data_IF_565532077840
#
_entry.id   IF_565532077840
#
_cell.length_a   1.000
_cell.length_b   1.000
_cell.length_c   1.000
_cell.angle_alpha   90.00
_cell.angle_beta   90.00
_cell.angle_gamma   90.00
#
_symmetry.space_group_name_H-M   'P 1'
#
loop_
_entity.id
_entity.type
_entity.pdbx_description
1 polymer ?
#
# COMPACT_ATOMS: atom_id res chain seq x y z
N UNK A 1 39.81 -16.73 38.72
CA UNK A 1 39.43 -17.26 38.01
C UNK A 1 37.81 -17.64 38.29
N UNK A 2 37.20 -16.87 37.21
CA UNK A 2 35.25 -16.69 37.37
C UNK A 2 34.98 -17.38 36.82
N UNK A 3 34.46 -18.12 37.19
CA UNK A 3 33.87 -19.23 35.96
C UNK A 3 32.33 -18.19 35.13
N UNK A 4 32.51 -17.97 33.83
CA UNK A 4 31.69 -17.28 32.93
C UNK A 4 30.81 -19.02 32.66
N UNK A 5 29.67 -18.78 33.21
CA UNK A 5 28.44 -19.90 32.89
C UNK A 5 28.23 -19.40 31.51
N UNK A 6 27.89 -20.59 30.67
CA UNK A 6 27.88 -20.36 29.39
C UNK A 6 25.94 -20.31 29.24
N UNK A 7 25.40 -19.49 28.97
CA UNK A 7 24.05 -19.39 29.07
C UNK A 7 23.22 -20.03 27.70
N UNK A 8 22.36 -21.30 27.95
CA UNK A 8 22.31 -22.13 27.05
C UNK A 8 21.19 -21.52 25.86
N UNK A 9 22.22 -21.82 24.83
CA UNK A 9 22.04 -21.31 23.59
C UNK A 9 20.50 -21.48 22.81
N UNK A 10 19.78 -22.95 23.40
CA UNK A 10 18.89 -23.51 23.15
C UNK A 10 17.11 -22.66 23.56
N UNK A 11 17.28 -22.21 24.91
CA UNK A 11 16.65 -21.46 25.95
C UNK A 11 16.27 -19.80 24.60
N UNK A 12 17.42 -18.93 24.51
CA UNK A 12 17.41 -17.94 23.98
C UNK A 12 16.49 -17.96 22.33
N UNK A 13 16.58 -19.49 21.25
CA UNK A 13 16.31 -19.49 20.47
C UNK A 13 14.58 -19.65 20.53
N UNK A 14 14.49 -20.52 21.38
CA UNK A 14 12.87 -20.71 21.85
C UNK A 14 12.33 -19.49 21.63
N UNK A 15 12.65 -18.79 22.94
CA UNK A 15 12.34 -17.73 23.24
C UNK A 15 12.31 -16.70 22.13
N UNK A 16 13.21 -16.49 20.95
CA UNK A 16 13.01 -15.34 19.94
C UNK A 16 12.13 -16.26 18.76
N UNK A 17 12.08 -17.43 18.69
CA UNK A 17 10.66 -18.06 18.09
C UNK A 17 9.33 -17.81 18.30
N UNK A 18 9.31 -17.44 19.69
CA UNK A 18 8.30 -17.41 20.39
C UNK A 18 7.38 -15.72 20.33
N UNK A 19 8.40 -14.88 20.46
CA UNK A 19 8.44 -13.63 20.32
C UNK A 19 7.94 -13.75 18.95
N UNK A 20 8.40 -13.92 17.58
CA UNK A 20 8.33 -13.52 16.25
C UNK A 20 7.14 -14.19 16.60
N UNK A 21 6.42 -15.24 16.67
CA UNK A 21 5.37 -15.90 16.51
C UNK A 21 3.80 -15.30 17.59
N UNK A 22 4.56 -14.25 18.29
CA UNK A 22 3.25 -14.06 19.09
C UNK A 22 3.21 -12.32 18.25
N UNK A 23 4.04 -11.59 17.61
CA UNK A 23 4.33 -10.32 16.84
C UNK A 23 3.25 -10.42 15.88
N UNK A 24 4.31 -11.87 15.20
CA UNK A 24 3.17 -11.83 14.19
C UNK A 24 1.70 -11.80 13.95
N UNK A 25 1.03 -12.86 15.41
CA UNK A 25 -0.22 -13.11 15.12
C UNK A 25 -0.78 -11.44 15.79
N UNK A 26 -0.17 -10.92 16.23
CA UNK A 26 -0.63 -9.49 16.73
C UNK A 26 -0.53 -8.46 15.31
N UNK A 27 0.03 -9.01 14.45
CA UNK A 27 0.17 -7.98 12.89
C UNK A 27 -1.47 -8.74 12.56
N UNK A 28 -1.64 -10.14 12.42
CA UNK A 28 -2.65 -10.40 11.47
C UNK A 28 -3.67 -10.24 12.66
N UNK A 29 -3.84 -9.85 13.77
CA UNK A 29 -5.39 -9.62 14.23
C UNK A 29 -5.26 -7.62 13.99
N UNK A 30 -4.18 -7.31 13.52
CA UNK A 30 -4.58 -5.62 13.34
C UNK A 30 -4.97 -5.62 11.80
N UNK A 31 -4.29 -6.79 10.98
CA UNK A 31 -5.18 -6.41 9.67
C UNK A 31 -6.32 -6.31 9.59
N UNK A 32 -6.81 -7.64 10.21
CA UNK A 32 -8.00 -8.19 10.47
C UNK A 32 -9.19 -7.24 10.77
N UNK A 33 -8.65 -6.50 11.61
CA UNK A 33 -9.33 -5.12 12.60
C UNK A 33 -9.53 -4.44 11.68
N UNK A 34 -8.49 -4.31 10.91
CA UNK A 34 -8.51 -2.81 9.77
C UNK A 34 -9.85 -3.22 8.56
N UNK A 35 -9.56 -4.74 8.05
CA UNK A 35 -10.84 -5.21 7.03
C UNK A 35 -11.76 -4.93 7.40
N UNK A 36 -12.49 -5.13 8.83
CA UNK A 36 -13.81 -5.07 9.69
C UNK A 36 -14.28 -3.64 9.54
N UNK A 37 -13.08 -2.91 10.15
CA UNK A 37 -13.29 -1.40 10.05
C UNK A 37 -13.32 -0.62 9.21
N UNK A 38 -12.90 -0.87 8.18
CA UNK A 38 -13.63 -0.78 6.54
C UNK A 38 -14.63 -1.08 6.37
N UNK A 39 -15.46 -2.41 6.51
CA UNK A 39 -16.57 -2.71 6.03
C UNK A 39 -18.03 -2.08 7.22
N UNK A 40 -17.74 -1.67 8.56
CA UNK A 40 -18.37 -1.20 9.64
C UNK A 40 -17.99 0.51 10.21
N UNK A 41 -17.21 0.25 9.99
CA UNK A 41 -16.28 1.72 10.20
C UNK A 41 -15.96 1.20 12.31
N UNK A 42 -15.58 2.50 13.01
CA UNK A 42 -14.40 1.91 14.09
C UNK A 42 -15.54 1.71 15.11
N UNK A 43 -16.97 2.79 15.31
CA UNK A 43 -18.09 2.28 15.89
C UNK A 43 -18.73 1.21 15.81
N UNK A 44 -18.85 0.90 14.48
CA UNK A 44 -20.03 -0.43 14.41
C UNK A 44 -18.79 -1.50 14.77
N UNK A 45 -17.56 -1.67 15.03
CA UNK A 45 -16.21 -2.60 14.65
C UNK A 45 -16.65 -3.65 16.36
N UNK A 46 -16.21 -4.99 16.32
CA UNK A 46 -16.60 -6.01 17.41
C UNK A 46 -15.59 -6.41 17.88
N UNK A 47 -14.82 -7.15 18.62
CA UNK A 47 -13.90 -7.87 19.22
C UNK A 47 -14.24 -9.39 17.73
N UNK A 48 -15.70 -9.55 18.19
CA UNK A 48 -16.15 -11.33 18.23
C UNK A 48 -16.09 -11.36 16.57
N UNK A 49 -15.95 -9.50 15.48
CA UNK A 49 -16.37 -9.79 13.99
C UNK A 49 -14.74 -10.13 13.61
N UNK A 50 -14.29 -9.50 14.43
CA UNK A 50 -12.41 -9.77 14.01
C UNK A 50 -12.17 -11.41 14.30
N UNK A 51 -12.35 -11.99 15.73
CA UNK A 51 -12.35 -12.99 15.82
C UNK A 51 -13.10 -14.16 14.70
N UNK A 52 -14.02 -14.21 14.52
CA UNK A 52 -14.97 -14.40 13.11
C UNK A 52 -13.76 -14.43 11.88
N UNK A 53 -13.27 -13.37 12.03
CA UNK A 53 -12.63 -12.70 10.44
C UNK A 53 -11.51 -13.79 10.12
N UNK A 54 -11.01 -14.01 11.60
CA UNK A 54 -9.61 -14.52 11.36
C UNK A 54 -9.64 -16.46 11.95
N UNK A 55 -10.98 -16.91 11.86
CA UNK A 55 -11.58 -17.92 12.87
C UNK A 55 -10.69 -18.37 13.86
N UNK A 56 -10.54 -17.14 14.93
CA UNK A 56 -10.24 -17.53 16.12
C UNK A 56 -11.12 -17.36 17.20
N UNK A 57 -10.60 -17.64 18.38
CA UNK A 57 -11.62 -17.22 19.55
C UNK A 57 -11.33 -15.91 20.20
N UNK A 58 -12.08 -15.02 20.71
CA UNK A 58 -12.44 -13.91 21.21
C UNK A 58 -11.51 -13.98 22.02
N UNK A 59 -10.99 -14.98 22.65
CA UNK A 59 -10.04 -15.13 24.02
C UNK A 59 -8.57 -14.95 23.67
N UNK A 60 -8.32 -15.26 22.82
CA UNK A 60 -6.95 -14.95 21.21
C UNK A 60 -6.55 -13.37 21.33
N UNK A 61 -7.87 -12.75 21.09
CA UNK A 61 -7.77 -11.34 20.88
C UNK A 61 -7.21 -10.40 21.89
N UNK A 62 -8.30 -10.86 23.07
CA UNK A 62 -8.23 -10.34 24.64
C UNK A 62 -6.53 -10.92 24.96
N UNK A 63 -6.03 -12.03 24.25
CA UNK A 63 -4.23 -12.25 25.23
C UNK A 63 -3.60 -11.21 24.53
N UNK A 64 -4.22 -10.38 23.32
CA UNK A 64 -3.15 -9.56 22.58
C UNK A 64 -3.54 -7.91 23.24
N UNK A 65 -4.78 -7.78 23.33
CA UNK A 65 -5.48 -6.51 22.96
C UNK A 65 -6.35 -6.34 24.77
N UNK A 66 -6.04 -5.75 25.34
CA UNK A 66 -7.01 -5.68 26.87
C UNK A 66 -8.59 -5.24 26.62
N UNK A 67 -8.55 -4.33 25.33
CA UNK A 67 -9.78 -3.84 25.08
C UNK A 67 -10.30 -3.29 23.60
N UNK A 68 -11.14 -3.47 23.67
CA UNK A 68 -11.75 -3.07 22.00
C UNK A 68 -11.14 -1.43 21.49
N UNK A 69 -11.19 -0.60 22.98
CA UNK A 69 -10.25 0.89 22.51
C UNK A 69 -9.52 0.36 21.97
N UNK A 70 -7.73 -0.32 22.26
CA UNK A 70 -7.19 -0.58 22.34
C UNK A 70 -6.47 -1.16 20.92
N UNK A 71 -7.20 -2.10 20.64
CA UNK A 71 -7.23 -2.86 19.62
C UNK A 71 -7.60 -2.07 18.46
N UNK A 72 -8.55 -1.57 18.56
CA UNK A 72 -9.20 -0.19 17.16
C UNK A 72 -7.91 0.64 17.14
N UNK A 73 -7.40 1.27 18.06
CA UNK A 73 -6.34 2.70 18.17
C UNK A 73 -4.69 1.67 17.80
N UNK A 74 -4.90 0.57 18.06
CA UNK A 74 -3.23 -0.19 17.52
C UNK A 74 -3.72 -0.51 15.89
N UNK A 75 -5.08 -0.56 15.77
CA UNK A 75 -5.06 -1.03 14.02
C UNK A 75 -5.34 0.28 13.11
N UNK A 76 -5.17 1.44 13.95
CA UNK A 76 -5.72 2.71 12.97
C UNK A 76 -3.74 2.77 13.23
N UNK A 77 -3.22 3.02 14.75
CA UNK A 77 -1.74 3.04 14.34
C UNK A 77 -1.26 2.39 13.00
N UNK A 78 -1.46 1.01 13.03
CA UNK A 78 -0.29 -0.06 11.85
C UNK A 78 -0.77 0.29 10.90
N UNK A 79 -1.82 0.31 9.90
CA UNK A 79 -3.03 0.97 9.33
C UNK A 79 -2.11 2.68 9.13
N UNK A 80 -2.28 3.42 9.35
CA UNK A 80 -1.67 4.54 9.44
C UNK A 80 -0.09 4.85 8.98
N UNK A 81 0.80 4.55 9.88
CA UNK A 81 2.37 4.18 9.39
C UNK A 81 2.42 3.39 8.20
N UNK A 82 1.84 2.59 8.21
CA UNK A 82 1.99 2.17 6.35
C UNK A 82 2.06 3.23 5.57
N UNK A 83 0.62 3.73 5.65
CA UNK A 83 0.08 4.79 4.56
C UNK A 83 1.28 6.06 4.80
N UNK A 84 1.71 6.65 5.83
CA UNK A 84 2.94 7.66 5.57
C UNK A 84 3.81 7.30 4.95
N UNK A 85 4.50 6.26 5.32
CA UNK A 85 6.01 5.33 4.66
C UNK A 85 5.85 5.30 3.11
N UNK A 86 4.45 4.76 2.79
CA UNK A 86 4.39 4.51 1.63
C UNK A 86 4.48 5.68 0.48
N UNK A 87 3.97 6.62 1.40
CA UNK A 87 3.35 7.95 0.60
C UNK A 87 4.80 8.80 0.44
N UNK A 88 5.91 8.76 1.77
CA UNK A 88 7.13 9.71 1.70
C UNK A 88 8.21 8.96 0.55
N UNK A 89 8.19 7.23 0.97
CA UNK A 89 8.85 6.73 -0.31
C UNK A 89 8.43 7.36 -1.60
N UNK A 90 7.07 6.95 -2.05
CA UNK A 90 6.93 7.82 -3.47
C UNK A 90 7.48 9.37 -3.78
N UNK A 91 7.19 10.21 -2.50
CA UNK A 91 7.34 11.68 -2.89
C UNK A 91 9.10 11.69 -3.15
N UNK A 92 9.58 10.57 -2.00
CA UNK A 92 10.77 10.71 -2.43
C UNK A 92 12.04 10.26 -3.22
N UNK A 93 10.77 9.42 -4.00
CA UNK A 93 11.69 8.87 -5.37
C UNK A 93 11.24 9.89 -6.46
N UNK A 94 10.84 11.17 -6.42
CA UNK A 94 10.92 12.29 -7.10
C UNK A 94 12.10 13.10 -7.63
N UNK A 95 12.84 13.47 -8.46
CA UNK A 95 13.51 13.84 -8.66
C UNK A 95 13.99 15.57 -8.20
N UNK A 96 13.02 16.22 -8.26
CA UNK A 96 12.78 18.11 -7.50
C UNK A 96 12.57 17.74 -6.54
N UNK A 97 12.17 18.97 -6.12
CA UNK A 97 11.45 19.04 -4.54
C UNK A 97 10.13 19.81 -5.18
N UNK A 98 9.57 20.35 -6.47
CA UNK A 98 8.64 20.62 -6.82
C UNK A 98 7.80 19.19 -7.13
N UNK A 99 8.24 18.59 -7.59
CA UNK A 99 7.63 17.38 -8.17
C UNK A 99 7.40 16.52 -6.69
N UNK A 100 8.42 16.55 -5.61
CA UNK A 100 7.96 15.64 -4.57
C UNK A 100 6.69 16.06 -3.66
N UNK A 101 6.80 17.52 -3.33
CA UNK A 101 5.47 18.07 -3.14
C UNK A 101 4.05 18.03 -3.78
N UNK A 102 4.36 17.80 -5.03
CA UNK A 102 3.46 17.86 -5.60
C UNK A 102 2.43 16.13 -5.62
N UNK A 103 4.01 15.48 -5.35
CA UNK A 103 3.55 13.64 -5.43
C UNK A 103 2.86 13.51 -3.74
N UNK A 104 3.19 13.92 -2.77
CA UNK A 104 2.55 14.28 -1.86
C UNK A 104 1.12 14.74 -1.35
N UNK A 105 0.88 15.99 -2.39
CA UNK A 105 -0.15 16.54 -2.75
C UNK A 105 -1.50 15.64 -3.25
N UNK A 106 -0.60 15.21 -3.84
CA UNK A 106 -1.68 14.15 -5.28
C UNK A 106 -1.96 12.92 -4.41
N UNK A 107 -0.85 12.32 -3.43
CA UNK A 107 -1.50 11.09 -2.75
C UNK A 107 -1.94 11.02 -1.62
N UNK A 108 -2.66 12.50 -1.04
CA UNK A 108 -3.31 12.85 -0.60
C UNK A 108 -4.88 13.36 -1.24
N UNK A 109 -4.90 13.66 -2.48
CA UNK A 109 -5.97 13.57 -3.11
C UNK A 109 -7.03 12.37 -3.72
N UNK A 110 -8.21 12.58 -2.75
CA UNK A 110 -8.90 11.40 -2.80
C UNK A 110 -9.39 10.87 -4.73
N UNK A 111 -9.85 9.83 -4.80
CA UNK A 111 -9.78 9.27 -6.01
C UNK A 111 -11.53 9.44 -6.54
N UNK A 112 -11.94 8.92 -5.23
CA UNK A 112 -13.93 9.01 -4.85
C UNK A 112 -14.59 9.31 -3.60
N UNK A 113 -15.65 9.16 -3.43
CA UNK A 113 -16.25 9.18 -2.36
C UNK A 113 -16.40 8.02 -1.62
N UNK A 114 -15.95 6.83 -2.41
CA UNK A 114 -15.67 5.61 -1.86
C UNK A 114 -14.35 5.32 -1.44
N UNK A 115 -13.39 6.01 -1.47
CA UNK A 115 -12.09 6.12 -1.11
C UNK A 115 -12.36 5.80 0.34
N UNK A 116 -11.10 4.38 0.83
CA UNK A 116 -11.49 3.63 1.80
C UNK A 116 -10.37 4.27 2.80
N UNK A 117 -9.55 4.99 2.34
CA UNK A 117 -8.09 5.36 3.08
C UNK A 117 -8.70 6.76 3.58
N UNK A 118 -9.30 7.52 2.57
CA UNK A 118 -10.06 8.59 3.46
C UNK A 118 -11.38 8.40 4.02
N UNK A 119 -12.34 7.40 3.84
CA UNK A 119 -13.48 7.05 4.90
C UNK A 119 -12.23 6.52 6.43
N UNK A 120 -11.60 5.62 6.44
CA UNK A 120 -10.51 5.50 8.04
C UNK A 120 -10.07 6.58 8.44
N UNK A 121 -9.63 7.40 7.78
CA UNK A 121 -9.00 8.78 8.38
C UNK A 121 -10.11 9.87 8.73
N UNK A 122 -11.35 9.74 8.34
CA UNK A 122 -12.42 10.56 8.31
C UNK A 122 -12.84 9.65 9.89
N UNK A 123 -12.83 8.18 9.98
CA UNK A 123 -13.87 7.79 10.71
C UNK A 123 -12.75 7.67 12.32
N UNK A 124 -11.46 8.01 12.08
CA UNK A 124 -10.84 7.57 13.05
C UNK A 124 -10.11 8.80 13.62
N UNK A 125 -10.68 10.18 13.40
CA UNK A 125 -10.98 11.30 13.83
C UNK A 125 -11.71 11.89 14.26
N UNK A 126 -13.01 10.98 13.69
CA UNK A 126 -14.19 10.98 14.69
C UNK A 126 -14.57 10.34 15.86
N UNK A 127 -13.70 8.89 15.93
CA UNK A 127 -13.17 8.32 16.96
C UNK A 127 -12.53 8.57 18.02
N UNK A 128 -11.37 9.66 17.39
CA UNK A 128 -10.74 9.54 18.31
C UNK A 128 -11.35 11.10 19.26
N UNK A 129 -11.95 11.64 19.16
CA UNK A 129 -13.03 12.25 19.77
C UNK A 129 -13.26 12.08 20.75
N UNK A 130 -13.52 10.40 21.08
CA UNK A 130 -14.22 9.65 21.96
C UNK A 130 -13.20 8.83 23.08
N UNK A 131 -12.17 8.17 22.18
CA UNK A 131 -11.47 7.12 22.31
C UNK A 131 -10.14 7.56 22.98
N UNK A 132 -9.82 7.19 24.26
CA UNK A 132 -8.59 8.11 24.76
C UNK A 132 -6.89 7.67 24.45
N UNK A 133 -7.65 5.96 23.68
CA UNK A 133 -6.24 5.51 23.21
C UNK A 133 -5.92 5.50 21.82
N UNK A 134 -7.30 6.54 21.10
CA UNK A 134 -6.66 6.16 19.73
C UNK A 134 -6.18 7.99 19.58
N UNK A 135 -6.54 8.78 20.72
CA UNK A 135 -6.00 10.29 20.59
C UNK A 135 -4.75 10.97 20.48
N UNK A 136 -4.08 10.14 21.37
CA UNK A 136 -2.76 10.44 21.11
C UNK A 136 -2.18 9.80 19.39
N UNK A 137 -2.44 9.01 19.67
CA UNK A 137 -1.99 8.35 18.01
C UNK A 137 -2.17 9.30 16.77
N UNK A 138 -3.66 9.61 16.68
CA UNK A 138 -4.14 10.56 15.43
C UNK A 138 -3.18 11.43 16.20
N UNK A 139 -3.02 12.69 16.79
CA UNK A 139 -2.14 13.18 17.12
C UNK A 139 -0.76 12.94 16.79
N UNK A 140 -0.32 12.37 16.76
CA UNK A 140 1.27 12.12 16.88
C UNK A 140 1.62 11.68 14.79
N UNK A 141 0.28 11.22 14.47
CA UNK A 141 0.29 10.56 12.94
C UNK A 141 0.06 12.22 12.32
N UNK A 142 -1.07 12.94 12.49
CA UNK A 142 -0.92 13.87 12.04
C UNK A 142 0.32 14.99 11.82
N UNK A 143 0.96 15.45 13.28
CA UNK A 143 2.35 15.64 13.41
C UNK A 143 3.38 15.23 12.42
N UNK A 144 3.45 13.70 12.22
CA UNK A 144 4.38 13.27 11.43
C UNK A 144 3.83 13.77 9.85
N UNK A 145 2.48 13.87 9.10
CA UNK A 145 2.09 14.37 8.12
C UNK A 145 2.62 15.79 7.93
N UNK A 146 2.59 16.24 8.36
CA UNK A 146 2.75 17.81 8.63
C UNK A 146 4.47 17.83 8.43
N UNK A 147 5.24 17.39 9.40
CA UNK A 147 6.38 17.40 9.33
C UNK A 147 7.05 16.79 7.65
N UNK A 148 6.23 15.87 6.92
CA UNK A 148 6.82 15.22 5.66
C UNK A 148 6.81 16.62 4.38
N UNK A 149 5.52 17.58 4.40
CA UNK A 149 5.59 18.54 3.92
C UNK A 149 6.58 19.57 4.73
N UNK A 150 6.65 19.74 5.89
CA UNK A 150 7.51 20.93 6.29
C UNK A 150 9.36 20.26 5.57
N UNK A 151 9.68 18.77 5.61
CA UNK A 151 10.80 18.54 5.49
C UNK A 151 10.55 18.86 3.64
N UNK A 152 9.91 18.60 3.25
CA UNK A 152 9.71 19.22 1.69
C UNK A 152 9.87 20.54 1.11
N UNK A 153 9.17 21.71 2.04
CA UNK A 153 8.93 22.45 1.24
C UNK A 153 10.55 23.26 1.92
N UNK A 154 11.38 22.62 2.97
CA UNK A 154 13.11 23.34 3.70
C UNK A 154 14.09 22.50 2.41
N UNK A 155 13.86 21.49 2.09
CA UNK A 155 14.52 21.13 0.85
C UNK A 155 14.61 21.45 -0.14
N UNK A 156 13.36 22.58 -0.44
CA UNK A 156 13.04 23.15 -1.63
C UNK A 156 13.55 24.49 -1.77
N UNK A 157 13.62 24.82 -0.53
CA UNK A 157 14.50 26.10 -0.28
C UNK A 157 16.29 26.12 -0.64
N UNK A 158 16.46 24.85 0.26
CA UNK A 158 17.51 24.32 0.25
C UNK A 158 18.41 24.40 -1.33
N UNK A 159 17.45 23.90 -1.87
CA UNK A 159 17.64 23.80 -3.73
C UNK A 159 17.53 25.22 -4.48
N UNK A 160 17.11 25.91 -3.75
CA UNK A 160 16.35 27.15 -4.71
C UNK A 160 15.22 27.06 -5.65
N UNK A 161 14.56 25.78 -5.35
CA UNK A 161 13.78 26.01 -5.86
C UNK A 161 12.24 26.37 -5.61
N UNK A 162 12.46 26.38 -4.34
CA UNK A 162 11.06 27.10 -3.75
C UNK A 162 11.83 28.66 -2.62
N UNK A 163 10.95 29.57 -2.50
CA UNK A 163 10.80 30.76 -1.76
C UNK A 163 9.58 30.58 -0.61
N UNK A 164 9.66 29.52 -0.17
CA UNK A 164 9.06 29.39 1.39
C UNK A 164 9.49 29.82 2.37
N UNK A 165 9.03 31.05 3.27
CA UNK A 165 9.24 31.61 4.20
C UNK A 165 9.12 31.20 5.72
N UNK A 166 7.77 30.61 5.97
CA UNK A 166 7.79 30.06 7.22
C UNK A 166 7.31 28.48 6.54
N UNK A 167 8.04 27.22 6.88
CA UNK A 167 7.94 25.97 5.83
C UNK A 167 7.06 25.40 7.09
N UNK A 168 6.72 25.52 8.42
CA UNK A 168 5.95 24.93 9.32
C UNK A 168 4.68 25.38 9.18
N UNK A 169 4.23 26.82 9.07
CA UNK A 169 3.03 27.44 8.59
C UNK A 169 2.66 26.68 7.48
N UNK A 170 3.46 26.45 6.47
CA UNK A 170 2.68 26.48 5.21
C UNK A 170 2.46 25.01 4.95
N UNK A 171 3.64 24.09 5.43
CA UNK A 171 3.26 22.36 6.04
C UNK A 171 1.88 22.45 6.03
N UNK A 172 1.15 22.89 7.51
CA UNK A 172 0.30 23.29 8.14
C UNK A 172 -1.27 23.82 7.83
N UNK A 173 -0.83 24.78 6.61
CA UNK A 173 -1.74 25.39 6.13
C UNK A 173 -2.11 24.22 4.85
N UNK A 174 -1.34 23.70 4.00
CA UNK A 174 -1.01 22.82 2.90
C UNK A 174 -2.02 20.99 3.43
N UNK A 175 -1.72 20.80 4.76
CA UNK A 175 -2.10 19.54 5.30
C UNK A 175 -3.72 19.87 5.74
N UNK A 176 -4.15 20.80 6.39
CA UNK A 176 -5.70 21.39 6.84
C UNK A 176 -6.27 21.35 5.68
N UNK A 177 -5.62 22.08 4.60
CA UNK A 177 -6.93 22.61 2.89
C UNK A 177 -7.15 21.15 2.56
N UNK A 178 -6.00 20.11 2.71
CA UNK A 178 -5.78 18.76 2.05
C UNK A 178 -7.23 18.08 2.86
N UNK A 179 -6.84 18.47 4.43
CA UNK A 179 -8.02 17.64 5.24
C UNK A 179 -9.34 17.84 4.89
N UNK A 180 -9.66 19.62 5.05
CA UNK A 180 -10.67 20.20 4.79
C UNK A 180 -11.23 19.59 3.44
N UNK A 181 -10.35 19.86 2.42
CA UNK A 181 -10.85 19.08 0.68
C UNK A 181 -11.93 17.65 0.52
N UNK A 182 -10.58 16.99 1.53
CA UNK A 182 -11.08 15.48 1.27
C UNK A 182 -12.33 15.32 1.92
N UNK A 183 -12.51 15.75 2.97
CA UNK A 183 -14.01 15.36 3.70
C UNK A 183 -15.11 16.17 3.24
N UNK A 184 -14.96 17.12 2.28
CA UNK A 184 -15.47 17.89 1.50
C UNK A 184 -16.31 16.66 0.40
N UNK A 185 -15.51 16.49 -0.33
CA UNK A 185 -15.20 15.56 -1.33
C UNK A 185 -15.46 13.94 -0.91
N UNK A 186 -15.31 13.85 -0.10
CA UNK A 186 -15.66 12.18 0.14
C UNK A 186 -17.37 12.49 0.84
N UNK A 187 -17.59 13.15 2.11
CA UNK A 187 -18.52 13.31 2.76
C UNK A 187 -19.80 13.93 2.11
N UNK A 188 -19.88 14.57 0.50
CA UNK A 188 -20.29 15.54 0.35
C UNK A 188 -20.62 15.45 -1.20
N UNK A 189 -21.26 14.45 -1.54
CA UNK A 189 -22.00 14.18 -3.35
C UNK A 189 -21.71 15.37 -4.73
N UNK A 190 -20.77 15.78 -5.67
CA UNK A 190 -21.07 16.64 -6.00
C UNK A 190 -20.83 17.59 -5.52
N UNK A 191 -20.52 18.46 -4.11
CA UNK A 191 -20.04 19.80 -3.62
C UNK A 191 -18.86 20.03 -4.29
N UNK A 192 -17.40 19.11 -4.56
CA UNK A 192 -16.46 19.52 -4.82
C UNK A 192 -15.89 18.18 -5.66
N UNK A 193 -15.71 19.13 -7.07
CA UNK A 193 -15.35 18.14 -7.94
C UNK A 193 -13.67 17.90 -7.97
N UNK A 194 -13.13 16.52 -8.42
CA UNK A 194 -11.73 16.26 -8.23
C UNK A 194 -10.72 17.04 -8.99
N UNK A 195 -11.21 17.66 -10.03
CA UNK A 195 -10.21 18.94 -10.79
C UNK A 195 -10.21 20.04 -9.78
N UNK A 196 -11.01 20.32 -9.38
CA UNK A 196 -11.62 22.07 -8.40
C UNK A 196 -10.78 21.58 -7.35
N UNK A 197 -10.66 20.39 -6.75
CA UNK A 197 -9.65 20.11 -6.01
C UNK A 197 -8.44 20.06 -6.17
N UNK A 198 -7.97 19.57 -7.40
CA UNK A 198 -6.63 19.34 -7.92
C UNK A 198 -6.03 21.49 -7.96
N UNK A 199 -6.75 22.08 -8.57
CA UNK A 199 -6.69 23.47 -8.44
C UNK A 199 -6.66 23.72 -7.41
N UNK A 200 -7.47 23.89 -6.53
CA UNK A 200 -7.47 24.73 -5.11
C UNK A 200 -5.50 24.20 -4.58
N UNK A 201 -5.55 23.10 -4.94
CA UNK A 201 -4.24 22.62 -4.16
C UNK A 201 -3.06 22.75 -4.61
N UNK A 202 -3.27 23.31 -6.00
CA UNK A 202 -1.89 23.64 -7.00
C UNK A 202 -1.85 25.11 -6.67
N UNK A 203 -3.13 25.67 -6.60
CA UNK A 203 -2.93 27.58 -6.12
C UNK A 203 -2.37 27.63 -4.68
N UNK A 204 -2.62 26.90 -4.09
CA UNK A 204 -2.21 26.77 -2.38
C UNK A 204 -0.58 26.96 -2.47
N UNK A 205 -0.09 25.49 -3.02
CA UNK A 205 1.33 25.51 -2.80
C UNK A 205 1.96 26.27 -3.74
N UNK A 206 1.50 26.47 -5.17
CA UNK A 206 2.51 27.91 -5.47
C UNK A 206 2.39 29.08 -4.72
N UNK A 207 1.51 29.55 -4.03
CA UNK A 207 1.78 30.61 -2.97
C UNK A 207 2.42 30.64 -2.14
N UNK A 208 2.56 29.10 -1.49
CA UNK A 208 2.99 29.36 -0.02
C UNK A 208 4.89 28.50 -0.52
N UNK A 209 4.79 28.11 -1.72
CA UNK A 209 6.61 28.00 -2.26
C UNK A 209 7.07 29.41 -2.99
N UNK A 210 6.28 30.18 -3.80
CA UNK A 210 6.59 31.81 -4.37
C UNK A 210 6.54 30.96 -6.08
N UNK A 211 6.15 29.79 -6.47
CA UNK A 211 6.08 29.51 -7.49
C UNK A 211 4.84 29.96 -8.81
N UNK A 212 4.30 29.79 -9.63
CA UNK A 212 3.30 29.89 -10.77
C UNK A 212 2.66 28.08 -10.15
N UNK A 213 0.87 28.57 -10.71
CA UNK A 213 0.45 27.12 -10.39
C UNK A 213 0.35 26.06 -11.60
N UNK A 214 1.34 26.60 -12.60
CA UNK A 214 1.58 25.94 -13.74
C UNK A 214 3.21 24.79 -13.69
N UNK A 215 3.84 25.62 -12.65
CA UNK A 215 4.88 24.86 -12.32
C UNK A 215 4.72 23.97 -11.32
N UNK A 216 3.90 23.56 -10.76
CA UNK A 216 3.04 22.26 -9.20
C UNK A 216 2.71 21.31 -10.42
N UNK A 217 3.55 20.42 -10.82
CA UNK A 217 3.21 19.35 -11.43
C UNK A 217 4.22 18.32 -11.24
N UNK A 218 4.22 17.17 -11.82
CA UNK A 218 5.23 15.94 -12.14
C UNK A 218 6.21 16.33 -13.34
N UNK A 219 6.90 16.44 -12.75
CA UNK A 219 8.17 16.22 -13.93
C UNK A 219 8.21 15.25 -14.97
N UNK A 220 7.30 13.97 -14.38
CA UNK A 220 7.60 13.10 -16.06
C UNK A 220 6.83 13.40 -17.02
N UNK A 221 5.58 14.58 -16.80
CA UNK A 221 5.28 14.94 -18.20
C UNK A 221 5.78 16.32 -18.78
N UNK A 222 6.88 17.03 -18.41
CA UNK A 222 7.67 18.18 -18.41
C UNK A 222 8.49 17.81 -19.34
N UNK A 223 9.41 16.28 -19.58
CA UNK A 223 9.73 15.47 -20.22
C UNK A 223 9.62 15.18 -21.71
N UNK A 224 8.02 15.16 -21.61
CA UNK A 224 7.39 14.66 -23.25
C UNK A 224 6.97 16.08 -24.11
N UNK A 225 7.45 17.31 -23.28
CA UNK A 225 6.90 18.97 -24.24
C UNK A 225 8.02 19.10 -25.16
N UNK A 226 9.21 18.73 -25.31
CA UNK A 226 10.27 18.90 -25.76
C UNK A 226 10.97 18.52 -27.56
N UNK A 227 9.56 17.87 -27.64
CA UNK A 227 9.83 17.33 -28.99
C UNK A 227 8.69 17.13 -29.70
N UNK A 228 8.16 18.50 -30.96
CA UNK A 228 7.69 18.51 -31.98
C UNK A 228 5.90 18.39 -31.80
N UNK A 229 5.93 19.89 -32.22
CA UNK A 229 4.37 19.86 -33.12
C UNK A 229 4.02 18.98 -34.29
N UNK A 230 3.20 18.10 -33.97
CA UNK A 230 2.26 17.83 -34.72
C UNK A 230 1.17 16.73 -34.26
N UNK A 231 0.08 16.90 -34.40
CA UNK A 231 -1.42 16.06 -34.69
C UNK A 231 -1.84 15.93 -33.36
N UNK A 232 -2.89 16.56 -32.98
CA UNK A 232 -3.77 15.64 -32.36
C UNK A 232 -4.02 14.37 -32.74
N UNK A 233 -3.83 13.39 -31.47
CA UNK A 233 -4.19 11.94 -31.85
C UNK A 233 -4.54 11.66 -29.95
N UNK A 234 -5.68 11.58 -29.43
CA UNK A 234 -5.74 11.19 -28.15
C UNK A 234 -5.27 9.91 -28.07
N UNK A 235 -3.54 10.01 -27.32
CA UNK A 235 -3.40 8.51 -26.86
C UNK A 235 -2.97 8.87 -25.58
N UNK A 236 -4.05 8.52 -25.21
CA UNK A 236 -4.76 8.86 -22.98
C UNK A 236 -3.43 7.25 -22.85
N UNK A 237 -2.48 7.55 -22.21
CA UNK A 237 -1.39 6.96 -21.60
C UNK A 237 -2.59 5.50 -20.55
N UNK A 238 -2.01 4.65 -20.22
CA UNK A 238 -2.37 3.45 -19.30
C UNK A 238 -2.44 4.25 -17.89
N UNK A 239 -3.61 4.85 -17.81
CA UNK A 239 -4.29 5.38 -16.02
C UNK A 239 -4.22 4.91 -15.50
N UNK A 240 -3.89 5.21 -13.32
CA UNK A 240 -3.69 4.59 -12.57
C UNK A 240 -5.04 4.03 -12.60
N UNK A 241 -4.95 2.37 -11.93
CA UNK A 241 -6.46 1.63 -11.74
C UNK A 241 -6.96 2.20 -10.51
N UNK A 242 -8.76 2.37 -11.36
CA UNK A 242 -9.47 2.73 -9.97
C UNK A 242 -9.11 2.23 -8.71
N UNK A 243 -9.44 2.62 -7.94
CA UNK A 243 -9.18 1.89 -6.31
C UNK A 243 -10.26 1.03 -6.37
N UNK A 244 -11.31 0.47 -6.99
CA UNK A 244 -12.15 -0.97 -6.76
C UNK A 244 -11.18 -1.45 -7.68
N UNK A 245 -11.02 -1.77 -8.49
CA UNK A 245 -10.19 -2.51 -9.59
C UNK A 245 -8.20 -2.67 -8.57
N UNK A 246 -8.09 -1.75 -8.37
CA UNK A 246 -6.84 -1.77 -7.03
C UNK A 246 -6.70 -2.97 -6.15
N UNK A 247 -8.08 -2.76 -5.67
CA UNK A 247 -8.30 -3.67 -4.11
C UNK A 247 -8.55 -4.88 -4.57
N UNK A 248 -9.19 -4.67 -5.90
CA UNK A 248 -9.77 -6.43 -6.34
C UNK A 248 -8.77 -7.09 -7.02
N UNK A 249 -7.92 -6.27 -7.32
CA UNK A 249 -6.20 -6.64 -7.78
C UNK A 249 -4.90 -7.18 -6.40
N UNK A 250 -5.04 -6.60 -5.83
CA UNK A 250 -4.30 -6.20 -4.68
C UNK A 250 -4.47 -7.65 -3.55
N UNK A 251 -6.28 -7.94 -3.34
CA UNK A 251 -7.06 -8.84 -3.00
C UNK A 251 -6.41 -10.68 -4.25
N UNK A 252 -6.68 -10.10 -4.94
CA UNK A 252 -6.48 -11.21 -5.79
C UNK A 252 -4.95 -11.71 -5.75
N UNK A 253 -3.81 -10.77 -5.75
CA UNK A 253 -2.41 -11.08 -5.29
C UNK A 253 -1.87 -11.28 -4.08
N UNK A 254 -2.72 -11.33 -3.01
CA UNK A 254 -2.65 -11.92 -1.80
C UNK A 254 -3.40 -13.40 -1.53
N UNK A 255 -4.43 -13.32 -2.32
CA UNK A 255 -4.89 -14.58 -2.52
C UNK A 255 -3.81 -15.47 -2.86
N UNK A 256 -3.29 -15.40 -3.80
CA UNK A 256 -1.92 -15.72 -4.67
C UNK A 256 -0.91 -16.58 -3.47
N UNK A 257 -0.39 -15.45 -3.02
CA UNK A 257 0.65 -15.29 -2.06
C UNK A 257 0.46 -15.96 -0.54
N UNK A 258 -0.86 -16.24 -0.68
CA UNK A 258 -1.20 -16.81 0.79
C UNK A 258 -1.28 -18.46 0.28
N UNK A 259 -1.83 -19.01 -1.06
CA UNK A 259 -2.20 -20.12 -1.83
C UNK A 259 -0.47 -20.64 -2.10
N UNK A 260 0.60 -19.50 -2.46
CA UNK A 260 1.74 -20.47 -2.73
C UNK A 260 2.25 -20.75 -1.32
N UNK A 261 2.40 -19.55 -0.39
CA UNK A 261 2.31 -20.07 0.99
C UNK A 261 2.03 -21.34 1.84
N UNK A 262 1.26 -21.81 1.26
CA UNK A 262 0.40 -22.99 1.91
C UNK A 262 0.32 -24.43 0.66
N UNK A 263 1.06 -24.28 -0.29
CA UNK A 263 1.26 -25.34 -1.69
C UNK A 263 -0.18 -25.81 -1.79
N UNK A 264 -1.36 -24.42 -1.91
CA UNK A 264 -2.48 -24.89 -2.24
C UNK A 264 -2.70 -24.47 -3.53
N UNK A 265 -2.15 -25.43 -4.64
CA UNK A 265 -2.10 -25.64 -5.83
C UNK A 265 -4.13 -24.63 -6.29
N UNK A 266 -4.68 -25.35 -5.79
CA UNK A 266 -5.77 -25.11 -6.66
C UNK A 266 -6.42 -24.06 -5.84
N UNK A 267 -6.02 -23.31 -5.20
CA UNK A 267 -6.82 -22.02 -5.05
C UNK A 267 -5.63 -20.70 -5.99
N UNK A 268 -4.38 -20.99 -5.99
CA UNK A 268 -3.38 -20.58 -6.08
C UNK A 268 -3.54 -20.47 -7.91
N UNK A 269 -3.95 -21.73 -8.73
CA UNK A 269 -4.60 -21.53 -10.46
C UNK A 269 -5.60 -20.57 -10.17
N UNK A 270 -6.44 -20.21 -9.65
CA UNK A 270 -6.97 -18.70 -9.80
C UNK A 270 -7.15 -17.91 -9.77
N UNK A 271 -6.07 -17.22 -9.84
CA UNK A 271 -5.22 -16.13 -9.83
C UNK A 271 -5.12 -15.83 -11.21
N UNK A 272 -4.85 -17.13 -12.45
CA UNK A 272 -4.32 -17.20 -13.53
C UNK A 272 -5.93 -17.16 -14.24
N UNK A 273 -5.80 -16.64 -15.47
CA UNK A 273 -6.27 -17.27 -17.01
C UNK A 273 -5.96 -18.68 -17.16
N UNK A 274 -7.15 -19.55 -17.69
CA UNK A 274 -6.71 -20.66 -18.49
C UNK A 274 -5.65 -20.46 -19.63
N UNK A 275 -5.44 -19.27 -20.28
CA UNK A 275 -4.41 -18.75 -21.52
C UNK A 275 -3.21 -17.88 -20.86
N UNK A 276 -3.03 -18.26 -19.25
CA UNK A 276 -1.56 -17.45 -18.70
C UNK A 276 -0.25 -17.87 -19.39
N UNK A 277 0.27 -16.89 -19.34
CA UNK A 277 1.33 -16.93 -19.49
C UNK A 277 3.01 -16.64 -18.10
N UNK A 278 3.61 -17.50 -17.75
CA UNK A 278 4.59 -17.13 -17.21
C UNK A 278 6.15 -17.21 -17.81
N UNK A 279 6.61 -16.18 -17.85
CA UNK A 279 8.40 -15.75 -18.27
C UNK A 279 9.39 -15.78 -16.75
N UNK A 280 10.57 -15.87 -17.25
CA UNK A 280 11.48 -15.81 -15.76
C UNK A 280 12.77 -15.18 -16.96
N UNK A 281 13.10 -14.64 -16.69
CA UNK A 281 14.39 -13.79 -16.89
C UNK A 281 14.30 -13.70 -18.72
N UNK A 282 13.54 -13.55 -18.97
CA UNK A 282 13.15 -13.52 -20.87
C UNK A 282 12.85 -14.49 -21.43
N UNK A 283 12.37 -15.75 -20.47
CA UNK A 283 11.97 -16.71 -21.12
C UNK A 283 10.85 -17.62 -20.52
N UNK A 284 10.10 -18.14 -21.48
CA UNK A 284 9.02 -18.94 -21.47
C UNK A 284 8.99 -19.53 -20.32
N UNK A 285 8.41 -19.81 -19.33
CA UNK A 285 8.23 -21.11 -18.36
C UNK A 285 6.74 -21.57 -18.70
N UNK A 286 5.88 -20.98 -18.58
CA UNK A 286 4.69 -21.67 -18.92
C UNK A 286 3.42 -21.12 -19.77
N UNK A 287 2.70 -21.13 -20.54
CA UNK A 287 2.09 -21.02 -21.37
C UNK A 287 0.07 -21.57 -21.28
N UNK A 288 0.15 -22.15 -20.46
CA UNK A 288 -1.11 -22.64 -20.23
C UNK A 288 -1.95 -23.22 -18.66
N UNK A 289 -3.02 -23.51 -18.37
CA UNK A 289 -2.77 -23.49 -16.88
C UNK A 289 -2.35 -25.17 -16.58
N UNK A 290 -2.48 -25.55 -17.60
CA UNK A 290 -1.55 -27.60 -17.37
C UNK A 290 0.08 -27.31 -17.19
N UNK A 291 0.60 -26.42 -17.77
CA UNK A 291 1.98 -26.17 -17.68
C UNK A 291 2.18 -25.42 -16.69
N UNK A 292 1.35 -24.13 -16.25
CA UNK A 292 1.60 -23.41 -15.28
C UNK A 292 1.19 -24.64 -13.61
N UNK A 293 0.15 -25.18 -14.09
CA UNK A 293 -0.13 -26.36 -12.59
C UNK A 293 1.16 -27.35 -12.04
N UNK A 294 1.93 -27.82 -13.81
CA UNK A 294 2.83 -28.38 -13.47
C UNK A 294 4.50 -27.72 -12.87
N UNK A 295 4.77 -26.50 -13.32
CA UNK A 295 5.68 -25.73 -12.77
C UNK A 295 5.43 -25.38 -11.14
N UNK A 296 4.06 -24.87 -10.96
CA UNK A 296 3.58 -24.89 -9.16
C UNK A 296 4.16 -26.52 -8.80
N UNK A 297 3.49 -27.54 -9.00
CA UNK A 297 3.58 -28.85 -8.60
C UNK A 297 5.27 -29.19 -8.57
N UNK A 298 5.73 -29.09 -9.35
CA UNK A 298 7.51 -29.34 -9.43
C UNK A 298 8.12 -28.30 -8.36
N UNK A 299 8.00 -26.98 -7.80
CA UNK A 299 8.14 -25.99 -7.05
C UNK A 299 7.47 -26.40 -5.53
N UNK A 300 6.49 -27.17 -5.59
CA UNK A 300 6.07 -27.44 -3.96
C UNK A 300 6.56 -29.18 -3.74
N UNK A 301 6.52 -29.55 -4.90
CA UNK A 301 7.29 -31.14 -4.48
C UNK A 301 8.21 -30.94 -3.82
N UNK A 302 9.25 -30.14 -4.13
CA UNK A 302 11.09 -30.05 -3.73
C UNK A 302 10.61 -29.66 -1.94
N UNK A 303 9.71 -29.76 -1.30
CA UNK A 303 9.78 -29.49 0.45
C UNK A 303 10.20 -28.11 0.25
N UNK A 304 10.06 -27.29 -0.28
CA UNK A 304 10.05 -26.02 -0.67
C UNK A 304 8.92 -25.02 -0.29
N UNK A 305 8.99 -24.51 1.42
CA UNK A 305 7.55 -23.25 1.80
C UNK A 305 8.39 -21.97 0.86
N UNK A 306 7.67 -21.82 -0.47
CA UNK A 306 8.07 -20.07 -0.57
C UNK A 306 7.10 -19.08 -0.43
N UNK A 307 7.37 -17.87 0.55
CA UNK A 307 6.46 -16.60 1.00
C UNK A 307 6.70 -16.02 -0.13
N UNK A 308 5.68 -15.50 -0.20
CA UNK A 308 6.28 -14.17 -1.43
C UNK A 308 5.61 -12.94 -0.57
N UNK A 309 6.36 -11.43 -0.61
CA UNK A 309 6.32 -10.47 0.41
C UNK A 309 6.31 -9.49 -0.47
N UNK A 310 5.87 -9.10 -1.09
CA UNK A 310 5.22 -7.56 -1.98
C UNK A 310 5.93 -6.36 -1.18
N UNK A 311 7.23 -6.02 -1.51
CA UNK A 311 7.98 -4.92 -0.96
C UNK A 311 7.18 -3.61 -2.00
N UNK A 312 6.74 -3.19 -2.95
CA UNK A 312 6.08 -2.21 -4.03
C UNK A 312 5.19 -2.97 -4.60
N UNK A 313 3.75 -2.50 -4.75
CA UNK A 313 3.02 -2.54 -5.80
C UNK A 313 2.71 -1.18 -6.51
N UNK A 314 2.47 -1.73 -7.75
CA UNK A 314 1.18 -0.58 -8.20
C UNK A 314 0.62 -1.06 -9.34
N UNK A 315 -0.95 -0.63 -9.41
CA UNK A 315 -1.43 -1.12 -10.39
C UNK A 315 -1.89 0.46 -11.36
N UNK A 316 -2.15 -0.53 -12.57
CA UNK A 316 -2.58 0.26 -13.62
C UNK A 316 -3.85 0.01 -14.30
N UNK A 317 -4.84 0.58 -14.99
CA UNK A 317 -5.85 -0.37 -15.51
C UNK A 317 -6.92 0.60 -16.85
N UNK A 318 -7.18 0.16 -18.15
CA UNK A 318 -7.93 0.70 -18.82
C UNK A 318 -9.10 -0.11 -18.69
N UNK A 319 -10.20 0.20 -17.80
CA UNK A 319 -10.73 -0.28 -17.25
C UNK A 319 -12.52 -0.68 -18.69
N UNK A 320 -11.94 0.75 -19.51
CA UNK A 320 -12.99 0.34 -20.75
C UNK A 320 -12.66 -0.77 -21.18
N UNK A 321 -11.78 -1.43 -21.42
CA UNK A 321 -11.14 -2.42 -21.99
C UNK A 321 -11.09 -4.01 -20.81
N UNK A 322 -11.25 -3.82 -19.87
CA UNK A 322 -11.17 -4.59 -18.90
C UNK A 322 -9.73 -4.90 -18.63
N UNK A 323 -8.67 -4.31 -19.11
CA UNK A 323 -7.20 -4.72 -18.71
C UNK A 323 -6.83 -3.87 -17.73
N UNK A 324 -5.89 -4.33 -17.14
CA UNK A 324 -4.99 -3.91 -15.81
C UNK A 324 -3.63 -4.16 -16.12
N UNK A 325 -2.74 -3.60 -15.53
CA UNK A 325 -1.30 -4.04 -15.57
C UNK A 325 -0.88 -3.69 -13.49
N UNK A 326 -0.29 -4.71 -13.41
CA UNK A 326 0.86 -4.71 -12.01
C UNK A 326 2.05 -5.07 -11.88
N UNK A 327 2.73 -3.51 -11.32
CA UNK A 327 3.97 -3.58 -11.01
C UNK A 327 4.62 -4.20 -9.66
N UNK A 328 5.16 -5.09 -9.32
CA UNK A 328 5.77 -5.22 -8.04
C UNK A 328 7.23 -5.30 -8.15
N UNK A 329 7.72 -4.92 -6.77
CA UNK A 329 9.23 -5.95 -6.05
C UNK A 329 8.27 -6.37 -5.15
N UNK A 330 8.94 -7.50 -5.61
CA UNK A 330 8.65 -8.55 -4.36
C UNK A 330 9.59 -9.60 -3.95
N UNK A 331 10.07 -9.79 -2.41
CA UNK A 331 11.00 -10.57 -1.82
C UNK A 331 10.20 -11.69 -1.47
N UNK A 332 10.76 -13.16 -2.48
CA UNK A 332 10.60 -14.44 -2.55
C UNK A 332 11.39 -15.41 -1.02
N UNK A 333 11.22 -15.70 -0.16
CA UNK A 333 11.49 -16.24 1.09
C UNK A 333 11.33 -17.56 0.30
N UNK A 334 12.34 -18.32 0.15
CA UNK A 334 12.35 -19.90 -0.01
C UNK A 334 12.69 -20.81 1.03
N UNK A 335 12.37 -21.84 2.09
CA UNK A 335 12.50 -22.26 3.42
C UNK A 335 12.82 -23.68 2.58
N UNK A 336 14.55 -24.50 2.89
CA UNK A 336 14.69 -25.57 2.37
C UNK A 336 14.38 -26.51 3.77
N UNK A 337 14.16 -28.11 3.65
CA UNK A 337 13.96 -28.97 4.78
C UNK A 337 15.24 -28.81 5.67
N UNK A 338 16.28 -28.18 5.29
CA UNK A 338 17.87 -28.02 6.05
C UNK A 338 17.85 -27.15 6.60
N UNK A 339 16.58 -26.39 6.73
CA UNK A 339 17.04 -24.96 7.06
C UNK A 339 17.42 -23.93 7.22
N UNK A 340 18.22 -23.96 5.38
CA UNK A 340 18.75 -22.57 4.74
C UNK A 340 17.73 -21.84 4.07
N UNK A 341 17.16 -20.65 5.08
CA UNK A 341 16.11 -19.66 4.33
C UNK A 341 17.46 -18.90 3.08
N UNK A 342 16.82 -18.75 1.77
CA UNK A 342 17.13 -18.24 0.89
C UNK A 342 16.23 -16.95 0.76
N UNK A 343 16.83 -15.81 0.38
CA UNK A 343 16.02 -14.18 0.42
C UNK A 343 16.26 -14.13 -1.31
N UNK A 344 15.27 -13.80 -2.07
CA UNK A 344 15.48 -13.14 -3.67
C UNK A 344 14.75 -12.14 -3.71
N UNK A 345 14.81 -11.34 -4.76
CA UNK A 345 14.47 -9.88 -4.66
C UNK A 345 14.13 -10.05 -6.08
N UNK A 346 12.66 -10.33 -6.54
CA UNK A 346 11.85 -10.41 -7.76
C UNK A 346 11.64 -8.51 -8.42
N UNK A 347 12.00 -8.30 -9.57
CA UNK A 347 10.81 -7.45 -10.13
C UNK A 347 9.52 -8.11 -10.98
N UNK A 348 8.65 -8.22 -10.73
CA UNK A 348 7.27 -8.60 -11.34
C UNK A 348 6.35 -7.47 -12.47
N UNK A 349 6.08 -7.95 -13.39
CA UNK A 349 4.89 -7.17 -14.53
C UNK A 349 3.98 -8.19 -14.57
N UNK A 350 3.07 -7.94 -14.28
CA UNK A 350 2.00 -8.67 -14.15
C UNK A 350 0.80 -8.13 -15.42
N UNK A 351 -0.28 -8.70 -15.98
CA UNK A 351 -0.95 -8.24 -16.72
C UNK A 351 -2.14 -8.91 -16.49
N UNK A 352 -3.70 -8.39 -16.46
CA UNK A 352 -4.61 -8.78 -15.83
C UNK A 352 -5.86 -8.90 -16.84
N UNK A 353 -6.82 -9.39 -16.72
CA UNK A 353 -7.91 -9.07 -17.54
C UNK A 353 -9.04 -9.58 -16.38
N UNK A 354 -9.97 -8.76 -17.22
CA UNK A 354 -11.45 -8.62 -16.19
C UNK A 354 -12.09 -9.62 -17.24
N UNK A 355 -13.13 -10.91 -15.82
CA UNK A 355 -13.50 -11.45 -16.69
C UNK A 355 -14.97 -12.28 -16.09
N UNK A 356 -16.01 -12.50 -16.48
CA UNK A 356 -17.35 -13.06 -15.86
C UNK A 356 -17.07 -12.75 -14.48
N UNK A 357 -15.73 -13.46 -13.58
CA UNK A 357 -15.68 -14.53 -12.14
C UNK A 357 -14.54 -13.30 -11.50
N UNK A 358 -14.30 -11.85 -12.56
CA UNK A 358 -13.58 -11.41 -11.97
C UNK A 358 -12.01 -11.16 -12.69
N UNK A 359 -11.22 -10.35 -11.78
CA UNK A 359 -9.83 -10.49 -12.60
C UNK A 359 -8.97 -11.30 -12.61
N UNK A 360 -8.10 -12.00 -13.57
CA UNK A 360 -6.98 -12.90 -13.82
C UNK A 360 -6.16 -12.28 -14.63
N UNK A 361 -4.77 -12.99 -13.98
CA UNK A 361 -3.58 -12.74 -14.34
C UNK A 361 -3.61 -13.99 -15.85
N UNK A 362 -3.01 -12.87 -16.88
CA UNK A 362 -3.01 -13.60 -18.23
C UNK A 362 -1.44 -13.56 -18.70
N UNK A 363 -0.67 -12.63 -17.62
CA UNK A 363 1.05 -12.72 -18.14
C UNK A 363 1.27 -12.22 -17.03
N UNK A 364 2.48 -12.99 -16.52
CA UNK A 364 3.41 -12.90 -15.34
C UNK A 364 4.91 -12.74 -15.60
N UNK A 365 5.67 -11.71 -16.01
CA UNK A 365 6.82 -11.56 -16.44
C UNK A 365 7.89 -11.11 -14.83
N UNK A 366 8.90 -11.81 -14.60
CA UNK A 366 9.82 -11.76 -13.74
C UNK A 366 11.32 -11.55 -13.82
N UNK A 367 11.88 -10.62 -13.31
CA UNK A 367 13.08 -10.63 -13.67
C UNK A 367 13.50 -10.68 -11.86
N UNK A 368 14.82 -11.31 -12.04
CA UNK A 368 15.86 -11.38 -10.76
C UNK A 368 16.96 -10.07 -10.47
N UNK A 369 16.74 -9.66 -9.57
CA UNK A 369 17.24 -8.21 -9.07
C UNK A 369 18.85 -8.48 -9.02
#
# INVERSE_FOLDING_TARGET
MCDVEACPKGVYRAQVVKKETVERRRIEILEATCEVVIERGFAGTRVADVAKKLGVSNSLIHYHFASKEELLAAAFEHYARKDLVDMQRDSDSAPTAVAKLWRLIESYVPEGSDDVEWMIWIDAWGEALRNPKMKPISQELDEQSIAVFEKTLRAGNESGEFHCVHPRESATRISGLIDGLAVQYAAHEGVLKRKEFIRLMRQLAASETGLSPDDIRDSRRASKSTNGQKGRQDDEGPRSASLATEFDLRQLFNNYADALSRNDLVKLLTYFSDDAKISMNGNLIAADTQSISEFFTSQFDLNHMTIEVPLVMSFYADEGNGTAHGNFTVECRSLNSTSKSKTEIFRSVDTYRRTSIGWRCTDRQRTSS
#
